data_IF_845949567312
#
_entry.id   IF_845949567312
#
_cell.length_a   1.000
_cell.length_b   1.000
_cell.length_c   1.000
_cell.angle_alpha   90.00
_cell.angle_beta   90.00
_cell.angle_gamma   90.00
#
_symmetry.space_group_name_H-M   'P 1'
#
loop_
_entity.id
_entity.type
_entity.pdbx_description
1 polymer ?
#
# COMPACT_ATOMS: atom_id res chain seq x y z
N UNK A 1 4.01 5.36 -10.13
CA UNK A 1 4.20 3.71 -9.45
C UNK A 1 3.79 2.94 -10.60
N UNK A 2 2.59 3.12 -11.01
CA UNK A 2 2.12 2.21 -12.24
C UNK A 2 2.98 1.98 -13.71
N UNK A 3 3.90 2.89 -14.20
CA UNK A 3 4.49 2.19 -14.83
C UNK A 3 5.77 1.70 -14.58
N UNK A 4 6.34 1.89 -13.43
CA UNK A 4 7.48 1.58 -12.80
C UNK A 4 6.75 -0.28 -12.51
N UNK A 5 6.32 -0.62 -11.94
CA UNK A 5 5.22 -1.74 -12.05
C UNK A 5 5.03 -2.09 -13.93
N UNK A 6 4.65 -1.92 -14.33
CA UNK A 6 4.23 -2.38 -16.03
C UNK A 6 5.90 -2.53 -16.39
N UNK A 7 6.74 -1.52 -16.40
CA UNK A 7 8.04 -2.26 -17.02
C UNK A 7 8.77 -3.62 -16.19
N UNK A 8 8.28 -3.24 -15.18
CA UNK A 8 8.95 -4.83 -14.21
C UNK A 8 8.52 -5.93 -14.29
N UNK A 9 7.24 -5.78 -14.55
CA UNK A 9 6.27 -6.72 -14.53
C UNK A 9 6.80 -7.49 -16.31
N UNK A 10 7.31 -6.66 -17.65
CA UNK A 10 7.50 -7.36 -18.91
C UNK A 10 8.53 -7.45 -18.64
N UNK A 11 9.17 -6.78 -17.91
CA UNK A 11 11.70 -7.69 -18.03
C UNK A 11 11.59 -8.79 -17.19
N UNK A 12 10.60 -9.06 -16.23
CA UNK A 12 10.78 -9.72 -15.44
C UNK A 12 9.16 -10.49 -15.30
N UNK A 13 8.54 -11.59 -16.16
CA UNK A 13 7.54 -12.10 -16.19
C UNK A 13 6.63 -12.74 -15.05
N UNK A 14 7.39 -13.30 -14.06
CA UNK A 14 7.53 -14.10 -13.06
C UNK A 14 7.77 -13.10 -11.44
N UNK A 15 7.88 -11.77 -11.17
CA UNK A 15 7.98 -11.13 -10.56
C UNK A 15 6.89 -10.95 -9.60
N UNK A 16 6.52 -11.35 -8.22
CA UNK A 16 5.44 -10.58 -7.42
C UNK A 16 6.23 -9.19 -6.80
N UNK A 17 5.13 -8.76 -6.17
CA UNK A 17 4.88 -7.40 -6.10
C UNK A 17 4.85 -7.20 -4.28
N UNK A 18 5.44 -6.60 -3.98
CA UNK A 18 4.93 -6.08 -2.26
C UNK A 18 4.77 -3.92 -2.83
N UNK A 19 4.11 -3.46 -2.89
CA UNK A 19 4.22 -2.22 -2.95
C UNK A 19 3.93 -1.31 -1.44
N UNK A 20 4.67 -0.33 -1.61
CA UNK A 20 4.49 0.50 -0.31
C UNK A 20 4.44 1.86 -0.20
N UNK A 21 4.32 3.03 0.33
CA UNK A 21 4.39 4.18 0.41
C UNK A 21 3.81 4.79 1.81
N UNK A 22 4.75 5.76 1.81
CA UNK A 22 4.86 6.79 3.05
C UNK A 22 4.04 8.28 2.66
N UNK A 23 3.71 8.87 3.80
CA UNK A 23 2.75 9.83 3.09
C UNK A 23 2.48 10.59 2.33
N UNK A 24 2.70 11.12 1.32
CA UNK A 24 2.26 11.56 0.06
C UNK A 24 2.39 10.27 -0.99
N UNK A 25 3.97 9.43 -0.75
CA UNK A 25 3.84 8.16 -1.19
C UNK A 25 3.11 7.33 -0.79
N UNK A 26 1.80 7.23 -0.16
CA UNK A 26 0.91 6.07 0.34
C UNK A 26 -0.05 6.95 -0.47
N UNK A 27 -0.73 8.32 -0.86
CA UNK A 27 -1.25 8.56 -2.12
C UNK A 27 -0.91 8.28 -3.33
N UNK A 28 0.02 8.37 -3.64
CA UNK A 28 0.63 7.53 -5.09
C UNK A 28 0.40 6.36 -4.83
N UNK A 29 0.53 5.11 -4.08
CA UNK A 29 0.01 4.27 -4.14
C UNK A 29 -1.23 3.40 -3.98
N UNK A 30 -2.39 4.43 -3.43
CA UNK A 30 -3.71 4.69 -3.68
C UNK A 30 -3.71 4.64 -5.03
N UNK A 31 -3.41 5.81 -6.10
CA UNK A 31 -4.07 6.17 -7.15
C UNK A 31 -3.26 5.21 -8.18
N UNK A 32 -2.16 4.28 -7.90
CA UNK A 32 -2.01 3.47 -8.58
C UNK A 32 -2.66 2.13 -8.36
N UNK A 33 -3.17 2.01 -7.35
CA UNK A 33 -4.57 1.29 -6.59
C UNK A 33 -5.75 1.43 -7.79
N UNK A 34 -5.93 2.39 -7.68
CA UNK A 34 -7.61 3.05 -8.80
C UNK A 34 -7.93 3.76 -7.77
N UNK A 35 -7.68 3.95 -6.61
CA UNK A 35 -8.53 4.95 -5.87
C UNK A 35 -8.03 6.55 -5.76
N UNK A 36 -8.98 6.96 -5.99
CA UNK A 36 -9.32 8.58 -5.81
C UNK A 36 -8.69 9.17 -4.52
N UNK A 37 -8.08 9.88 -4.29
CA UNK A 37 -6.81 10.72 -3.28
C UNK A 37 -7.22 12.16 -3.72
N UNK A 38 -6.84 12.80 -2.34
CA UNK A 38 -7.01 14.45 -2.62
C UNK A 38 -5.57 14.78 -3.43
N UNK A 39 -4.62 14.02 -3.57
CA UNK A 39 -3.88 14.73 -4.90
C UNK A 39 -4.23 13.88 -6.18
N UNK A 40 -5.94 13.74 -6.22
CA UNK A 40 -5.91 13.32 -7.54
C UNK A 40 -6.44 11.76 -8.10
N UNK A 41 -6.10 11.19 -9.20
CA UNK A 41 -6.43 10.56 -10.01
C UNK A 41 -5.06 10.23 -10.81
N UNK A 42 -5.02 8.64 -11.17
CA UNK A 42 -4.23 8.44 -12.22
C UNK A 42 -4.25 7.26 -13.25
N UNK A 43 -3.25 6.67 -13.55
CA UNK A 43 -3.27 5.59 -14.16
C UNK A 43 -2.86 4.93 -13.01
N UNK A 44 -3.87 3.27 -12.93
CA UNK A 44 -3.81 2.43 -12.47
C UNK A 44 -3.04 1.09 -12.93
N UNK A 45 -2.58 0.49 -11.71
CA UNK A 45 -1.99 -1.02 -12.68
C UNK A 45 -2.82 -1.59 -13.08
N UNK A 46 -2.71 -2.31 -14.15
CA UNK A 46 -3.97 -3.33 -14.86
C UNK A 46 -3.97 -4.30 -14.16
N UNK A 47 -5.30 -4.81 -13.73
CA UNK A 47 -6.44 -5.78 -13.04
C UNK A 47 -5.44 -7.37 -13.68
N UNK A 48 -4.48 -7.27 -15.01
CA UNK A 48 -4.15 -8.80 -15.07
C UNK A 48 -2.36 -8.64 -14.17
N UNK A 49 -2.14 -7.97 -13.51
CA UNK A 49 -0.84 -7.44 -12.82
C UNK A 49 -1.91 -7.61 -11.09
N UNK A 50 -3.00 -6.98 -11.11
CA UNK A 50 -3.28 -7.19 -9.63
C UNK A 50 -2.95 -8.55 -8.65
N UNK A 51 -3.27 -9.97 -9.73
CA UNK A 51 -2.21 -11.22 -8.92
C UNK A 51 -1.21 -11.05 -8.29
N UNK A 52 -0.49 -10.39 -8.79
CA UNK A 52 1.28 -10.51 -8.40
C UNK A 52 1.37 -9.17 -7.30
N UNK A 53 0.28 -8.39 -7.55
CA UNK A 53 0.84 -7.88 -5.94
C UNK A 53 0.13 -8.29 -4.81
N UNK A 54 0.88 -8.64 -3.72
CA UNK A 54 0.75 -9.39 -3.11
C UNK A 54 0.69 -8.85 -1.70
N UNK A 55 1.16 -7.86 -1.39
CA UNK A 55 0.58 -6.82 -0.44
C UNK A 55 1.04 -5.19 -0.61
N UNK A 56 0.41 -4.79 0.25
CA UNK A 56 0.36 -3.05 -0.38
C UNK A 56 0.46 -2.51 1.36
N UNK A 57 1.44 -1.70 2.02
CA UNK A 57 2.17 -1.67 2.66
C UNK A 57 2.25 0.27 2.93
N UNK A 58 1.12 0.85 3.63
CA UNK A 58 1.11 2.65 3.83
C UNK A 58 1.58 2.49 5.17
N UNK A 59 2.27 3.77 5.04
CA UNK A 59 2.66 4.19 6.62
C UNK A 59 2.16 5.86 6.67
N UNK A 60 0.87 6.43 7.44
CA UNK A 60 0.95 7.73 7.46
C UNK A 60 -0.09 7.87 6.24
N UNK A 61 -0.81 7.62 5.93
CA UNK A 61 -1.65 7.38 4.42
C UNK A 61 -2.92 8.54 4.73
N UNK A 62 -2.67 9.65 3.89
CA UNK A 62 -3.92 10.93 4.05
C UNK A 62 -5.24 10.38 3.42
N UNK A 63 -5.48 8.90 2.80
CA UNK A 63 -6.51 8.38 2.74
C UNK A 63 -7.22 8.12 3.75
N UNK A 64 -6.99 8.56 4.78
CA UNK A 64 -7.67 8.23 6.21
C UNK A 64 -8.45 9.27 7.12
N UNK A 65 -8.12 10.48 6.36
CA UNK A 65 -8.62 11.74 6.38
C UNK A 65 -9.76 11.92 5.54
N UNK A 66 -10.14 11.04 4.41
CA UNK A 66 -11.23 11.31 3.40
C UNK A 66 -11.99 10.44 4.25
N UNK A 67 -11.78 9.65 5.53
CA UNK A 67 -12.75 8.37 5.70
C UNK A 67 -13.03 6.88 5.00
N UNK A 68 -11.72 6.86 4.43
CA UNK A 68 -11.26 5.72 3.67
C UNK A 68 -10.05 5.05 4.22
N UNK A 69 -9.74 3.68 3.64
CA UNK A 69 -8.91 2.91 3.76
C UNK A 69 -8.83 2.24 2.52
N UNK A 70 -7.21 1.38 2.10
CA UNK A 70 -7.26 0.83 0.92
C UNK A 70 -8.46 -0.36 1.42
N UNK A 71 -8.52 -0.89 2.69
CA UNK A 71 -9.24 -2.07 2.99
C UNK A 71 -10.78 -2.09 2.77
N UNK A 72 -11.61 -0.64 2.73
CA UNK A 72 -12.78 -0.36 2.25
C UNK A 72 -12.89 -0.06 1.01
N UNK A 73 -11.95 0.68 0.40
CA UNK A 73 -12.05 1.35 -0.92
C UNK A 73 -11.24 0.35 -1.91
N UNK A 74 -11.18 -0.33 -1.99
CA UNK A 74 -10.99 -2.02 -3.06
C UNK A 74 -11.02 -3.26 -1.94
N UNK A 75 -12.11 -3.94 -3.24
CA UNK A 75 -11.50 -5.46 -2.70
C UNK A 75 -11.00 -6.36 -3.12
N UNK A 76 -10.37 -5.93 -4.06
CA UNK A 76 -9.00 -6.45 -5.02
C UNK A 76 -7.59 -6.74 -3.75
N UNK A 77 -7.92 -5.14 -3.39
CA UNK A 77 -6.41 -4.29 -3.16
C UNK A 77 -6.64 -5.16 -1.20
N UNK A 78 -7.47 -4.32 -0.57
CA UNK A 78 -7.95 -4.60 0.76
C UNK A 78 -7.46 -5.47 1.39
N UNK A 79 -8.06 -7.03 0.93
CA UNK A 79 -7.72 -8.16 1.98
C UNK A 79 -5.76 -8.17 1.71
N UNK A 80 -5.21 -6.98 1.08
CA UNK A 80 -3.64 -7.29 1.07
C UNK A 80 -2.99 -6.20 1.30
N UNK A 81 -4.17 -5.20 2.41
CA UNK A 81 -3.40 -4.19 2.84
C UNK A 81 -2.65 -3.92 4.27
N UNK A 82 -1.82 -3.02 4.54
CA UNK A 82 -1.08 -3.28 5.82
C UNK A 82 -1.37 -1.50 5.65
N UNK A 83 -1.85 -0.85 6.62
CA UNK A 83 -2.07 0.44 6.97
C UNK A 83 -2.08 0.96 8.14
N UNK A 84 -0.88 1.43 8.24
CA UNK A 84 -0.31 2.17 9.58
C UNK A 84 -0.42 3.62 9.75
N UNK A 85 -1.06 3.98 11.05
CA UNK A 85 -1.67 5.42 11.34
C UNK A 85 -1.20 5.38 12.79
N UNK A 86 -0.23 6.03 13.08
CA UNK A 86 0.36 6.23 14.52
C UNK A 86 -1.09 7.38 15.04
N UNK A 87 -0.87 7.08 16.17
CA UNK A 87 -2.02 7.92 17.40
C UNK A 87 -1.65 9.60 17.13
N UNK A 88 -2.16 10.23 16.69
CA UNK A 88 -2.32 11.94 16.59
C UNK A 88 -1.09 12.03 15.61
N UNK A 89 -1.09 11.58 14.69
CA UNK A 89 -0.22 11.60 13.30
C UNK A 89 -1.21 12.73 12.45
N UNK A 90 -1.04 13.67 12.43
CA UNK A 90 -1.78 14.73 11.84
C UNK A 90 -2.01 14.95 9.98
N UNK A 91 -1.32 13.44 9.33
CA UNK A 91 -1.57 13.53 7.76
C UNK A 91 -2.46 12.25 7.32
N UNK A 92 -2.73 11.28 8.17
CA UNK A 92 -4.10 10.38 8.34
C UNK A 92 -4.81 10.40 9.75
N UNK A 93 -4.44 10.64 11.11
CA UNK A 93 -5.19 10.47 12.12
C UNK A 93 -5.78 11.99 12.75
N UNK A 94 -5.87 12.87 12.17
CA UNK A 94 -6.21 14.23 12.13
C UNK A 94 -6.10 14.61 13.33
N UNK A 95 -4.91 13.95 13.66
CA UNK A 95 -3.64 14.78 15.09
C UNK A 95 -2.57 16.09 14.88
N UNK A 96 -1.96 16.10 15.78
CA UNK A 96 -1.20 17.50 16.01
C UNK A 96 0.06 17.12 16.13
N UNK A 97 0.18 15.56 16.42
CA UNK A 97 1.58 15.10 16.38
C UNK A 97 2.26 15.05 15.22
N UNK A 98 3.15 15.81 15.01
CA UNK A 98 4.19 15.43 13.70
C UNK A 98 5.33 14.54 14.25
N UNK A 99 5.34 14.52 15.11
CA UNK A 99 6.58 13.38 15.91
C UNK A 99 6.07 11.84 15.17
N UNK A 100 4.70 11.25 15.66
CA UNK A 100 4.03 10.73 15.56
C UNK A 100 4.26 10.42 14.07
N UNK A 101 4.34 10.91 13.10
CA UNK A 101 4.44 11.03 11.63
C UNK A 101 5.48 10.42 11.30
N UNK A 102 7.02 10.69 11.66
CA UNK A 102 7.93 10.79 11.72
C UNK A 102 8.52 9.37 12.18
N UNK A 103 8.07 8.19 12.98
CA UNK A 103 8.32 8.00 13.62
C UNK A 103 7.92 5.92 12.96
N UNK A 104 7.40 5.75 12.14
CA UNK A 104 6.96 4.58 11.37
C UNK A 104 8.47 3.87 11.35
N UNK A 105 9.21 4.18 10.80
CA UNK A 105 10.45 3.57 10.07
C UNK A 105 11.17 3.03 11.78
N UNK A 106 10.89 3.23 12.88
CA UNK A 106 11.44 2.83 13.95
C UNK A 106 10.56 1.99 14.72
N UNK A 107 9.11 2.24 14.59
CA UNK A 107 7.73 1.87 15.32
C UNK A 107 6.83 0.92 14.84
N UNK A 108 7.14 1.26 13.07
CA UNK A 108 6.11 0.04 12.27
C UNK A 108 6.66 -0.52 11.11
N UNK A 109 7.85 -0.22 10.75
CA UNK A 109 8.42 -0.82 9.57
C UNK A 109 8.91 -2.30 9.87
N UNK A 110 9.82 -2.70 10.95
CA UNK A 110 9.99 -4.06 11.34
C UNK A 110 8.59 -4.75 11.42
N UNK A 111 7.95 -4.74 11.93
CA UNK A 111 6.32 -5.49 11.83
C UNK A 111 5.42 -5.40 10.30
N UNK A 112 5.20 -4.53 9.69
CA UNK A 112 5.44 -4.19 8.21
C UNK A 112 6.06 -4.88 7.67
N UNK A 113 7.46 -5.32 7.78
CA UNK A 113 8.32 -6.07 6.53
C UNK A 113 7.76 -7.64 6.83
N UNK A 114 7.48 -7.69 8.34
CA UNK A 114 6.93 -9.06 8.84
C UNK A 114 5.49 -9.66 8.16
N UNK A 115 4.61 -8.84 8.15
CA UNK A 115 3.45 -9.00 7.64
C UNK A 115 3.04 -8.72 6.02
N UNK A 116 3.66 -8.31 5.52
CA UNK A 116 4.31 -8.43 4.03
C UNK A 116 4.86 -9.47 3.39
N UNK A 117 5.80 -10.34 4.31
CA UNK A 117 6.64 -11.42 3.60
C UNK A 117 5.40 -12.75 4.30
N UNK A 118 4.98 -12.85 5.20
CA UNK A 118 3.85 -13.45 5.80
C UNK A 118 2.44 -13.30 4.71
N UNK A 119 2.14 -12.59 3.80
CA UNK A 119 1.35 -12.29 2.41
C UNK A 119 1.74 -12.95 1.31
N UNK A 120 3.00 -12.59 1.26
CA UNK A 120 4.11 -13.45 0.21
C UNK A 120 3.49 -15.02 0.34
N UNK A 121 3.99 -15.31 1.49
CA UNK A 121 4.28 -17.28 1.48
C UNK A 121 2.67 -17.20 1.49
N UNK A 122 1.85 -16.79 2.02
CA UNK A 122 0.26 -17.32 1.75
C UNK A 122 0.26 -17.48 0.57
N UNK A 123 0.39 -16.45 -0.29
CA UNK A 123 0.02 -16.42 -1.77
C UNK A 123 0.63 -17.31 -2.27
N UNK A 124 2.19 -17.66 -2.20
CA UNK A 124 2.58 -18.86 -3.06
C UNK A 124 2.38 -19.88 -2.55
N UNK A 125 1.91 -20.49 -1.35
CA UNK A 125 1.41 -21.81 -1.39
C UNK A 125 -0.44 -21.94 -2.21
N UNK A 126 -0.91 -21.09 -2.66
CA UNK A 126 -2.32 -20.77 -3.81
C UNK A 126 -1.83 -21.24 -4.65
N UNK A 127 -0.64 -20.85 -5.81
CA UNK A 127 -0.60 -20.78 -6.83
C UNK A 127 0.13 -22.29 -7.20
N UNK A 128 0.59 -23.07 -5.80
CA UNK A 128 1.32 -24.29 -6.38
C UNK A 128 0.44 -25.85 -5.99
N UNK A 129 -0.67 -25.55 -6.32
CA UNK A 129 -1.81 -26.49 -6.12
C UNK A 129 -2.02 -26.08 -7.80
#
# INVERSE_FOLDING_TARGET
MTNHVVSVAQECPNTIFVLGGYSQGASVTDIALGIRTMLGTGESIPETLAPRIKAVVTFGNPLKLMGQTIESSSSTYGPKAIEFCNMGDPVCGNGFNTMAHMTYPMDSVPGAAEKAAALVKGGARKLRV
#
